data_IF_286182737167
#
_entry.id   IF_286182737167
#
_cell.length_a   1.000
_cell.length_b   1.000
_cell.length_c   1.000
_cell.angle_alpha   90.00
_cell.angle_beta   90.00
_cell.angle_gamma   90.00
#
_symmetry.space_group_name_H-M   'P 1'
#
loop_
_entity.id
_entity.type
_entity.pdbx_description
1 polymer ?
#
# COMPACT_ATOMS: atom_id res chain seq x y z
N UNK A 1 43.14 -41.09 -7.19
CA UNK A 1 43.78 -41.18 -6.14
C UNK A 1 44.59 -39.25 -5.94
N UNK A 2 45.30 -39.01 -6.80
CA UNK A 2 45.96 -37.78 -6.49
C UNK A 2 44.91 -36.14 -6.83
N UNK A 3 43.80 -36.69 -7.75
CA UNK A 3 42.74 -35.70 -7.60
C UNK A 3 41.77 -35.82 -6.36
N UNK A 4 41.60 -37.02 -5.83
CA UNK A 4 41.03 -36.81 -4.57
C UNK A 4 41.52 -36.06 -3.43
N UNK A 5 42.67 -36.49 -3.28
CA UNK A 5 43.25 -35.68 -1.94
C UNK A 5 43.60 -34.67 -2.09
N UNK A 6 43.68 -34.06 -3.62
CA UNK A 6 43.38 -32.58 -3.58
C UNK A 6 42.11 -31.65 -3.05
N UNK A 7 40.81 -33.00 -3.78
CA UNK A 7 39.55 -31.81 -3.91
C UNK A 7 39.75 -32.21 -2.08
N UNK A 8 39.65 -33.13 -1.31
CA UNK A 8 39.35 -33.55 0.06
C UNK A 8 40.01 -32.21 1.21
N UNK A 9 41.64 -32.12 0.51
CA UNK A 9 42.29 -30.95 1.26
C UNK A 9 41.75 -29.54 0.95
N UNK A 10 41.22 -29.44 -0.31
CA UNK A 10 40.49 -27.86 -0.43
C UNK A 10 39.11 -28.02 0.50
N UNK A 11 38.48 -28.94 0.24
CA UNK A 11 37.69 -28.68 1.26
C UNK A 11 37.76 -28.88 3.07
N UNK A 12 38.60 -29.55 3.20
CA UNK A 12 39.03 -29.64 4.61
C UNK A 12 39.57 -28.04 4.84
N UNK A 13 40.34 -27.08 3.95
CA UNK A 13 40.53 -25.85 3.89
C UNK A 13 39.82 -24.77 4.67
N UNK A 14 38.67 -25.02 3.44
CA UNK A 14 37.12 -24.24 3.09
C UNK A 14 36.14 -24.74 4.15
N UNK A 15 35.90 -25.49 4.98
CA UNK A 15 35.18 -25.70 6.47
C UNK A 15 35.90 -25.63 7.61
N UNK A 16 37.66 -25.59 7.57
CA UNK A 16 38.47 -25.14 8.78
C UNK A 16 38.04 -23.58 8.75
N UNK A 17 37.80 -22.57 7.73
CA UNK A 17 38.19 -21.58 7.41
C UNK A 17 36.76 -20.79 7.76
N UNK A 18 35.53 -21.71 7.61
CA UNK A 18 34.59 -21.27 8.11
C UNK A 18 34.10 -21.75 9.36
N UNK A 19 34.72 -22.47 9.95
CA UNK A 19 34.51 -22.50 11.89
C UNK A 19 35.60 -21.69 12.18
N UNK A 20 36.55 -21.26 11.64
CA UNK A 20 37.57 -20.19 12.69
C UNK A 20 36.45 -19.27 12.27
N UNK A 21 35.87 -18.90 11.42
CA UNK A 21 35.07 -17.69 11.02
C UNK A 21 33.82 -17.60 12.37
N UNK A 22 33.52 -18.68 12.07
CA UNK A 22 32.18 -18.37 13.71
C UNK A 22 32.91 -18.78 14.85
N UNK A 23 34.04 -18.35 15.27
CA UNK A 23 34.42 -18.62 16.24
C UNK A 23 35.29 -17.14 16.51
N UNK A 24 35.78 -16.52 15.76
CA UNK A 24 36.22 -15.50 15.59
C UNK A 24 35.12 -14.58 16.11
N UNK A 25 35.27 -13.61 17.55
CA UNK A 25 34.18 -12.74 18.05
C UNK A 25 34.17 -11.85 16.98
N UNK A 26 32.62 -11.87 17.15
CA UNK A 26 31.87 -10.62 16.28
C UNK A 26 31.47 -9.48 17.59
N UNK A 27 32.13 -8.55 17.15
CA UNK A 27 31.71 -7.59 18.23
C UNK A 27 30.46 -6.82 18.24
N UNK A 28 29.95 -6.99 19.21
CA UNK A 28 28.57 -6.63 19.95
C UNK A 28 27.76 -5.68 19.27
N UNK A 29 28.73 -4.37 18.60
CA UNK A 29 28.70 -3.43 17.72
C UNK A 29 28.05 -4.33 16.45
N UNK A 30 28.40 -5.01 15.67
CA UNK A 30 27.99 -5.98 14.69
C UNK A 30 27.09 -6.63 15.09
N UNK A 31 26.77 -7.44 15.94
CA UNK A 31 25.81 -7.99 15.89
C UNK A 31 23.88 -7.17 16.37
N UNK A 32 24.38 -6.03 17.05
CA UNK A 32 23.30 -4.90 17.12
C UNK A 32 22.76 -4.38 15.86
N UNK A 33 24.22 -3.82 15.41
CA UNK A 33 23.88 -2.83 13.97
C UNK A 33 24.46 -3.42 13.12
N UNK A 34 24.73 -4.66 12.73
CA UNK A 34 25.46 -4.93 11.45
C UNK A 34 26.63 -4.26 11.27
N UNK A 35 26.81 -3.87 9.79
CA UNK A 35 28.02 -2.54 9.13
C UNK A 35 27.53 -1.62 9.39
N UNK A 36 26.39 -1.27 9.89
CA UNK A 36 26.36 0.15 10.25
C UNK A 36 27.10 0.95 11.46
N UNK A 37 27.34 2.33 11.60
CA UNK A 37 28.54 2.79 12.16
C UNK A 37 27.38 2.65 13.97
N UNK A 38 27.84 1.62 14.62
CA UNK A 38 27.37 2.35 15.98
C UNK A 38 28.30 3.10 16.72
N UNK A 39 27.64 3.92 17.79
CA UNK A 39 27.53 4.00 18.72
C UNK A 39 28.66 5.17 19.07
N UNK A 40 29.10 5.82 18.32
CA UNK A 40 30.00 7.28 18.29
C UNK A 40 28.32 8.76 19.29
N UNK A 41 29.30 8.76 19.80
CA UNK A 41 28.19 10.13 20.53
C UNK A 41 27.66 11.12 19.45
N UNK A 42 28.87 11.01 18.20
CA UNK A 42 28.53 11.75 17.15
C UNK A 42 27.17 11.65 16.42
N UNK A 43 27.25 9.60 16.17
CA UNK A 43 26.11 9.38 15.28
C UNK A 43 25.33 9.57 16.24
N UNK A 44 24.76 9.40 17.78
CA UNK A 44 23.77 9.30 18.42
C UNK A 44 23.33 10.48 18.54
N UNK A 45 24.20 11.96 18.83
CA UNK A 45 23.60 13.14 18.14
C UNK A 45 23.33 13.37 17.05
N UNK A 46 23.61 12.46 15.90
CA UNK A 46 23.22 13.20 14.68
C UNK A 46 21.80 12.89 14.36
N UNK A 47 21.27 11.30 15.24
CA UNK A 47 20.18 10.83 14.87
C UNK A 47 18.90 11.73 16.06
N UNK A 48 20.00 12.21 17.41
CA UNK A 48 19.11 12.57 18.28
C UNK A 48 18.21 14.22 17.77
N UNK A 49 19.01 14.53 17.10
CA UNK A 49 18.98 16.02 16.19
C UNK A 49 18.00 15.72 15.31
N UNK A 50 17.40 14.77 14.69
CA UNK A 50 16.31 14.57 13.72
C UNK A 50 15.35 14.97 14.28
N UNK A 51 14.59 15.98 13.24
CA UNK A 51 13.04 16.15 13.58
C UNK A 51 11.98 15.13 13.58
N UNK A 52 11.03 14.54 14.13
CA UNK A 52 9.89 13.29 13.88
C UNK A 52 9.21 14.18 12.65
N UNK A 53 9.46 13.56 11.61
CA UNK A 53 8.70 13.96 10.29
C UNK A 53 6.82 13.27 10.28
N UNK A 54 6.95 12.05 11.24
CA UNK A 54 5.73 11.11 11.14
C UNK A 54 4.72 11.48 12.86
N UNK A 55 3.33 11.42 12.35
CA UNK A 55 2.41 11.54 13.24
C UNK A 55 1.79 10.55 13.52
N UNK A 56 1.13 10.03 14.99
CA UNK A 56 0.27 9.00 15.04
C UNK A 56 -1.52 9.36 14.17
N UNK A 57 -1.57 8.51 13.74
CA UNK A 57 -2.95 8.11 13.15
C UNK A 57 -4.04 9.28 13.71
N UNK A 58 -4.10 8.86 15.07
CA UNK A 58 -5.24 9.56 15.98
C UNK A 58 -5.03 11.26 15.50
N UNK A 59 -3.85 11.74 15.13
CA UNK A 59 -3.18 13.46 14.72
C UNK A 59 -4.54 13.59 13.92
N UNK A 60 -5.00 12.87 13.05
CA UNK A 60 -5.26 12.93 11.55
C UNK A 60 -7.20 13.39 12.17
N UNK A 61 -7.87 12.77 12.83
CA UNK A 61 -8.90 12.39 13.26
C UNK A 61 -9.52 14.21 13.45
N UNK A 62 -8.82 14.63 14.34
CA UNK A 62 -9.36 16.57 14.55
C UNK A 62 -10.07 17.01 13.45
N UNK A 63 -9.08 16.80 12.26
CA UNK A 63 -9.47 17.50 10.86
C UNK A 63 -10.45 16.33 9.84
N UNK A 64 -9.81 14.97 10.26
CA UNK A 64 -10.63 14.18 8.69
C UNK A 64 -11.08 13.23 9.96
N UNK A 65 -12.36 13.59 10.26
CA UNK A 65 -13.13 12.89 11.32
C UNK A 65 -14.18 11.59 10.53
N UNK A 66 -14.30 11.65 9.11
CA UNK A 66 -15.11 10.71 8.81
C UNK A 66 -14.19 9.66 7.94
N UNK A 67 -13.02 10.15 7.68
CA UNK A 67 -12.50 9.28 6.96
C UNK A 67 -11.63 8.36 7.91
N UNK A 68 -11.31 9.04 9.41
CA UNK A 68 -10.81 8.56 10.10
C UNK A 68 -11.73 7.25 11.45
N UNK A 69 -13.10 7.51 11.03
CA UNK A 69 -13.97 6.74 11.13
C UNK A 69 -14.39 5.45 10.65
N UNK A 70 -14.38 6.02 9.35
CA UNK A 70 -14.17 4.52 8.12
C UNK A 70 -12.97 3.82 8.11
N UNK A 71 -11.59 4.71 8.53
CA UNK A 71 -10.55 3.89 8.25
C UNK A 71 -10.41 2.78 9.70
N UNK A 72 -11.29 3.53 11.19
CA UNK A 72 -11.03 2.82 12.29
C UNK A 72 -11.65 1.55 12.18
N UNK A 73 -12.85 1.50 11.01
CA UNK A 73 -13.79 0.67 11.16
C UNK A 73 -13.27 -0.41 10.37
N UNK A 74 -12.48 -0.23 9.21
CA UNK A 74 -11.66 -1.04 7.87
C UNK A 74 -10.71 -2.15 8.14
N UNK A 75 -10.61 -2.54 7.23
CA UNK A 75 -9.50 -4.06 7.33
C UNK A 75 -8.21 -3.05 6.53
N UNK A 76 -8.12 -1.77 7.12
CA UNK A 76 -6.82 -1.29 6.85
C UNK A 76 -6.60 -0.50 7.51
N UNK A 77 -7.31 -0.62 8.94
CA UNK A 77 -6.84 0.00 10.40
C UNK A 77 -5.20 -0.50 10.81
N UNK A 78 -4.90 -1.53 10.64
CA UNK A 78 -3.24 -1.78 10.91
C UNK A 78 -2.49 -1.06 9.88
N UNK A 79 -2.83 -0.43 8.87
CA UNK A 79 -1.99 0.66 8.14
C UNK A 79 -2.35 2.04 8.22
N UNK A 80 -1.28 2.89 9.03
CA UNK A 80 -0.96 4.47 9.43
C UNK A 80 -1.73 5.50 8.24
N UNK A 81 -2.19 6.07 8.32
CA UNK A 81 -2.69 7.02 7.42
C UNK A 81 -1.49 7.64 6.23
N UNK A 82 -0.26 7.49 7.47
CA UNK A 82 0.67 8.14 6.18
C UNK A 82 1.76 7.01 5.50
N UNK A 83 1.35 5.88 5.70
CA UNK A 83 1.87 4.62 5.12
C UNK A 83 1.41 4.85 3.29
N UNK A 84 0.15 4.90 3.23
CA UNK A 84 0.10 5.70 1.71
C UNK A 84 -0.09 7.33 1.85
N UNK A 85 -0.71 8.21 2.08
CA UNK A 85 -0.33 9.22 2.54
C UNK A 85 1.35 10.05 2.67
N UNK A 86 2.06 9.32 3.36
CA UNK A 86 3.41 9.79 3.44
C UNK A 86 3.71 10.65 4.38
N UNK A 87 4.80 11.77 5.11
CA UNK A 87 4.57 12.29 6.25
C UNK A 87 3.56 13.29 6.57
N UNK A 88 3.46 13.35 7.39
CA UNK A 88 2.36 14.47 7.81
C UNK A 88 2.48 15.54 8.86
N UNK A 89 3.64 15.77 9.41
CA UNK A 89 4.24 17.03 10.08
C UNK A 89 4.01 18.04 9.34
N UNK A 90 4.26 18.18 8.00
CA UNK A 90 4.13 19.85 7.70
C UNK A 90 3.03 20.18 7.22
N UNK A 91 2.21 19.37 6.52
CA UNK A 91 0.11 19.20 6.12
C UNK A 91 -0.16 20.02 7.94
N UNK A 92 0.02 19.01 9.02
CA UNK A 92 -0.63 19.28 10.51
C UNK A 92 0.08 20.28 10.82
N UNK A 93 1.27 20.96 10.43
CA UNK A 93 1.77 22.43 10.95
C UNK A 93 1.15 23.68 10.28
N UNK A 94 0.34 23.11 9.14
CA UNK A 94 -0.22 24.35 8.21
C UNK A 94 1.08 24.52 7.12
N UNK A 95 2.16 23.73 7.37
CA UNK A 95 3.21 24.22 5.80
C UNK A 95 2.86 23.59 5.14
N UNK A 96 2.49 22.82 4.66
CA UNK A 96 1.82 22.31 3.83
C UNK A 96 0.13 22.23 3.34
N UNK A 97 -0.23 22.20 2.53
CA UNK A 97 -1.67 22.28 2.03
C UNK A 97 -2.41 20.74 2.07
N UNK A 98 -1.29 19.72 1.49
CA UNK A 98 -1.87 18.11 1.18
C UNK A 98 -0.33 17.43 1.48
N UNK A 99 -0.63 16.38 1.86
CA UNK A 99 0.14 15.48 2.27
C UNK A 99 1.15 14.96 1.28
N UNK A 100 2.21 14.49 0.71
CA UNK A 100 3.24 14.68 0.29
C UNK A 100 2.97 13.47 -1.16
N UNK A 101 2.08 12.35 -0.79
CA UNK A 101 2.12 10.79 -1.43
C UNK A 101 0.37 11.13 -1.89
N UNK A 102 0.24 10.91 -3.38
CA UNK A 102 -0.64 10.71 -3.50
C UNK A 102 -1.12 9.29 -4.11
N UNK A 103 -1.86 8.34 -3.33
CA UNK A 103 -2.11 6.58 -3.51
C UNK A 103 -2.02 6.08 -5.03
N UNK A 104 -0.96 6.01 -6.11
CA UNK A 104 -1.06 5.44 -7.00
C UNK A 104 -1.34 3.65 -7.08
N UNK A 105 -1.79 3.05 -7.81
CA UNK A 105 -1.57 1.54 -8.04
C UNK A 105 -0.95 0.98 -7.66
N UNK A 106 0.29 1.68 -7.62
CA UNK A 106 1.92 1.08 -7.66
C UNK A 106 1.71 0.89 -5.60
N UNK A 107 1.37 2.40 -4.64
CA UNK A 107 1.41 2.28 -4.08
C UNK A 107 0.47 1.22 -2.95
N UNK A 108 -0.58 0.36 -4.01
CA UNK A 108 -1.41 -0.64 -3.80
C UNK A 108 -0.84 -2.06 -3.49
N UNK A 109 0.33 -2.36 -4.90
CA UNK A 109 0.83 -3.12 -4.97
C UNK A 109 1.86 -3.75 -4.49
N UNK A 110 2.62 -2.10 -3.70
CA UNK A 110 3.16 -3.24 -2.32
C UNK A 110 2.70 -3.83 -1.57
N UNK A 111 1.73 -4.09 -1.63
CA UNK A 111 0.98 -4.79 -0.67
C UNK A 111 -0.05 -5.40 -0.71
N UNK A 112 -0.52 -5.10 -1.83
CA UNK A 112 -1.80 -6.28 -2.63
C UNK A 112 -1.14 -6.77 -3.95
N UNK A 113 -0.24 -6.87 -4.43
CA UNK A 113 0.59 -7.72 -5.53
C UNK A 113 0.38 -9.50 -4.69
N UNK A 114 -0.08 -9.54 -5.54
CA UNK A 114 0.04 -11.07 -5.88
C UNK A 114 2.00 -11.77 -5.67
N UNK A 115 2.89 -12.61 -4.70
CA UNK A 115 3.50 -12.81 -4.77
C UNK A 115 3.45 -14.13 -3.61
N UNK A 116 4.35 -15.29 -4.47
CA UNK A 116 4.40 -17.02 -3.96
C UNK A 116 4.39 -16.20 -2.90
N UNK A 117 5.61 -15.48 -1.97
CA UNK A 117 5.90 -15.69 -0.75
C UNK A 117 4.86 -15.31 0.40
N UNK A 118 3.90 -14.46 0.14
CA UNK A 118 3.03 -14.21 0.88
C UNK A 118 1.84 -15.15 1.41
N UNK A 119 0.92 -15.19 2.70
CA UNK A 119 -0.02 -15.60 3.29
C UNK A 119 -1.10 -15.77 1.90
N UNK A 120 -1.54 -16.87 1.25
CA UNK A 120 -2.59 -17.02 0.38
C UNK A 120 -3.99 -16.29 1.48
N UNK A 121 -3.83 -15.87 2.58
CA UNK A 121 -5.28 -15.88 3.24
C UNK A 121 -5.08 -13.88 3.44
N UNK A 122 -4.10 -13.38 3.04
CA UNK A 122 -3.94 -11.77 2.57
C UNK A 122 -4.41 -11.60 1.31
N UNK A 123 -5.21 -10.55 1.40
CA UNK A 123 -5.87 -9.92 -0.03
C UNK A 123 -4.71 -9.52 -0.85
N UNK A 124 -4.81 -10.32 -2.23
CA UNK A 124 -3.81 -10.38 -3.38
C UNK A 124 -4.77 -10.42 -4.19
N UNK A 125 -4.06 -9.61 -5.49
CA UNK A 125 -4.41 -9.51 -6.96
C UNK A 125 -3.54 -9.52 -7.80
N UNK A 126 -3.39 -9.96 -8.54
CA UNK A 126 -2.39 -9.88 -10.26
C UNK A 126 -3.17 -8.41 -11.06
N UNK A 127 -2.20 -7.42 -10.58
CA UNK A 127 -3.04 -6.12 -10.83
C UNK A 127 -3.43 -5.99 -12.84
N UNK A 128 -2.66 -6.11 -13.16
CA UNK A 128 -3.16 -6.33 -14.79
C UNK A 128 -3.98 -6.92 -14.98
N UNK A 129 -4.12 -7.70 -14.70
CA UNK A 129 -5.68 -8.78 -14.71
C UNK A 129 -6.73 -8.10 -14.01
N UNK A 130 -6.26 -7.67 -13.48
CA UNK A 130 -7.43 -6.95 -12.23
C UNK A 130 -8.35 -5.27 -12.45
N UNK A 131 -6.96 -4.57 -12.14
CA UNK A 131 -7.43 -3.12 -12.54
C UNK A 131 -6.91 -2.48 -13.55
N UNK A 132 -6.09 -2.94 -14.31
CA UNK A 132 -5.30 -2.85 -15.32
C UNK A 132 -5.38 -1.16 -15.43
N UNK A 133 -5.48 -0.21 -15.94
CA UNK A 133 -5.21 1.09 -15.93
C UNK A 133 -5.61 1.76 -15.14
N UNK A 134 -7.15 1.33 -14.87
CA UNK A 134 -8.37 1.86 -14.15
C UNK A 134 -7.91 2.76 -12.62
N UNK A 135 -7.18 1.94 -12.23
CA UNK A 135 -6.20 2.13 -10.96
C UNK A 135 -7.33 2.04 -10.22
N UNK A 136 -6.72 1.49 -8.54
CA UNK A 136 -7.41 0.84 -7.65
C UNK A 136 -8.57 1.43 -6.78
N UNK A 137 -8.13 2.94 -6.79
CA UNK A 137 -9.52 3.49 -6.11
C UNK A 137 -10.79 4.07 -6.74
N UNK A 138 -10.54 3.82 -8.00
CA UNK A 138 -12.24 4.12 -8.64
C UNK A 138 -12.89 3.06 -8.41
N UNK A 139 -13.13 1.57 -7.52
CA UNK A 139 -13.61 0.39 -7.02
C UNK A 139 -13.38 0.75 -5.95
N UNK A 140 -12.40 0.20 -5.12
CA UNK A 140 -11.91 0.31 -3.75
C UNK A 140 -11.75 1.72 -3.17
N UNK A 141 -12.28 1.70 -1.90
CA UNK A 141 -12.20 2.62 -0.80
C UNK A 141 -11.11 2.30 0.13
N UNK A 142 -9.89 3.24 0.05
CA UNK A 142 -8.65 2.72 0.39
C UNK A 142 -8.85 2.99 2.39
N UNK A 143 -10.10 3.61 2.53
CA UNK A 143 -10.15 4.25 4.02
C UNK A 143 -11.19 2.50 4.69
N UNK A 144 -12.36 2.53 3.61
CA UNK A 144 -12.57 1.06 4.23
C UNK A 144 -12.74 -0.50 3.20
N UNK A 145 -11.46 -0.49 2.72
CA UNK A 145 -11.40 -2.02 2.00
C UNK A 145 -12.67 -3.10 2.77
N UNK A 146 -13.55 -3.57 1.27
CA UNK A 146 -14.56 -4.75 1.52
C UNK A 146 -13.59 -6.19 1.53
N UNK A 147 -14.08 -6.74 2.67
CA UNK A 147 -13.90 -8.07 2.85
C UNK A 147 -14.73 -8.34 1.57
N UNK A 148 -14.17 -9.63 0.78
CA UNK A 148 -14.54 -10.33 -0.18
C UNK A 148 -16.02 -11.08 0.23
N UNK A 149 -16.33 -11.45 0.99
CA UNK A 149 -17.85 -12.20 1.84
C UNK A 149 -19.02 -11.81 1.99
N UNK A 150 -18.56 -10.32 2.28
CA UNK A 150 -20.53 -9.42 3.01
C UNK A 150 -20.34 -8.04 2.86
N UNK A 151 -19.09 -7.19 2.74
CA UNK A 151 -19.88 -5.76 2.18
C UNK A 151 -20.18 -5.49 1.28
N UNK A 152 -21.01 -5.44 1.07
CA UNK A 152 -22.29 -4.46 0.23
C UNK A 152 -21.19 -3.31 -1.06
N UNK A 153 -20.93 -3.90 -1.99
CA UNK A 153 -21.13 -3.25 -3.06
C UNK A 153 -22.46 -2.20 -2.81
N UNK A 154 -21.99 -1.09 -2.02
CA UNK A 154 -23.10 -0.33 -1.56
C UNK A 154 -23.84 0.27 -2.81
N UNK A 155 -25.00 -0.89 -3.29
CA UNK A 155 -26.07 -0.14 -4.34
C UNK A 155 -25.37 0.46 -5.37
N UNK A 156 -24.56 -0.62 -6.15
CA UNK A 156 -24.88 -0.27 -7.51
C UNK A 156 -26.20 -0.46 -8.04
N UNK A 157 -26.88 0.13 -8.11
CA UNK A 157 -28.52 0.32 -8.37
C UNK A 157 -28.12 -0.32 -9.91
N UNK A 158 -29.19 -1.40 -9.89
CA UNK A 158 -29.31 -2.00 -10.98
C UNK A 158 -29.58 -1.08 -12.13
N UNK A 159 -29.35 -1.06 -13.27
CA UNK A 159 -30.03 0.13 -14.18
C UNK A 159 -31.33 -0.13 -14.62
N UNK A 160 -32.49 0.53 -14.15
CA UNK A 160 -34.06 0.26 -14.10
C UNK A 160 -34.69 0.46 -15.47
N UNK A 161 -33.73 0.26 -16.14
CA UNK A 161 -34.11 0.75 -17.66
C UNK A 161 -33.21 -0.21 -18.87
N UNK A 162 -33.31 -0.02 -19.58
CA UNK A 162 -32.77 -0.67 -21.05
C UNK A 162 -31.75 0.35 -21.76
N UNK A 163 -30.67 -0.26 -21.93
CA UNK A 163 -29.27 0.41 -22.20
C UNK A 163 -29.39 0.24 -23.56
N UNK A 164 -30.35 -0.49 -24.18
CA UNK A 164 -30.53 -0.67 -26.04
C UNK A 164 -30.55 0.78 -26.80
N UNK A 165 -29.89 0.67 -27.67
CA UNK A 165 -29.95 2.29 -28.25
C UNK A 165 -29.05 3.60 -27.27
N UNK A 166 -28.84 3.23 -25.81
CA UNK A 166 -28.53 4.42 -24.79
C UNK A 166 -27.13 4.10 -24.27
N UNK A 167 -25.82 4.07 -25.11
CA UNK A 167 -24.59 3.82 -24.78
C UNK A 167 -24.15 5.15 -24.13
N UNK A 168 -24.24 6.49 -24.50
CA UNK A 168 -23.80 7.18 -23.70
C UNK A 168 -24.47 7.42 -22.85
N UNK A 169 -24.19 7.06 -21.53
CA UNK A 169 -24.68 7.08 -19.93
C UNK A 169 -24.53 8.85 -19.47
N UNK A 170 -23.20 9.58 -20.16
CA UNK A 170 -23.25 10.90 -19.78
C UNK A 170 -24.20 11.82 -20.22
N UNK A 171 -24.99 11.32 -21.18
CA UNK A 171 -26.15 12.46 -22.09
C UNK A 171 -27.06 12.37 -20.76
N UNK A 172 -27.34 11.64 -20.04
CA UNK A 172 -28.17 11.71 -19.00
C UNK A 172 -27.66 12.04 -17.65
N UNK A 173 -26.64 11.30 -17.08
CA UNK A 173 -26.00 10.93 -15.95
C UNK A 173 -25.01 12.07 -15.76
N UNK A 174 -24.55 12.72 -16.44
CA UNK A 174 -23.37 13.87 -16.80
C UNK A 174 -24.00 15.06 -15.55
N UNK A 175 -23.01 15.83 -15.39
CA UNK A 175 -22.75 17.06 -14.30
C UNK A 175 -23.79 17.45 -14.83
N UNK A 176 -24.43 17.81 -15.59
CA UNK A 176 -25.63 18.73 -16.46
C UNK A 176 -26.58 18.14 -16.56
N UNK A 177 -26.28 16.51 -16.77
CA UNK A 177 -27.47 15.46 -17.01
C UNK A 177 -28.77 15.49 -16.48
N UNK A 178 -29.94 14.97 -16.98
CA UNK A 178 -31.31 15.00 -15.95
C UNK A 178 -31.11 14.48 -14.38
N UNK A 179 -30.28 13.37 -14.45
CA UNK A 179 -29.90 12.93 -13.30
C UNK A 179 -28.62 12.36 -13.35
N UNK A 180 -27.57 13.99 -12.59
CA UNK A 180 -26.20 13.49 -11.82
C UNK A 180 -25.67 12.40 -11.67
N UNK A 181 -24.82 12.32 -12.10
CA UNK A 181 -23.97 11.12 -11.37
C UNK A 181 -23.62 11.91 -10.13
N UNK A 182 -23.47 10.92 -8.77
CA UNK A 182 -23.12 10.88 -7.64
C UNK A 182 -21.05 11.70 -7.54
N UNK A 183 -21.26 12.91 -6.67
CA UNK A 183 -19.93 13.63 -6.60
C UNK A 183 -18.23 12.86 -6.80
N UNK A 184 -18.65 11.46 -6.06
CA UNK A 184 -17.47 10.62 -6.45
C UNK A 184 -17.78 10.00 -7.79
N UNK A 185 -18.51 10.29 -8.80
CA UNK A 185 -17.93 9.81 -10.25
C UNK A 185 -17.38 11.03 -11.28
N UNK A 186 -16.97 12.29 -10.65
CA UNK A 186 -16.85 12.97 -11.19
C UNK A 186 -15.26 12.45 -12.17
N UNK A 187 -15.39 12.53 -13.09
CA UNK A 187 -13.95 12.46 -14.17
C UNK A 187 -14.00 11.54 -14.71
N UNK A 188 -14.83 10.60 -14.22
CA UNK A 188 -15.39 9.23 -14.70
C UNK A 188 -15.45 9.02 -16.50
N UNK A 189 -14.89 8.27 -17.41
CA UNK A 189 -14.97 8.27 -18.96
C UNK A 189 -16.76 7.20 -18.90
N UNK A 190 -17.54 7.50 -19.57
CA UNK A 190 -18.88 6.69 -20.38
C UNK A 190 -18.59 5.14 -20.38
N UNK A 191 -17.47 4.82 -20.91
CA UNK A 191 -17.30 3.42 -21.02
C UNK A 191 -17.30 2.67 -19.60
N UNK A 192 -16.54 3.58 -18.74
CA UNK A 192 -16.17 2.78 -16.93
C UNK A 192 -17.75 2.21 -16.26
N UNK A 193 -19.02 3.05 -16.80
CA UNK A 193 -20.20 3.05 -15.97
C UNK A 193 -20.86 1.34 -16.15
N UNK A 194 -20.80 0.62 -17.19
CA UNK A 194 -21.22 -0.53 -16.83
C UNK A 194 -20.09 -1.85 -16.21
N UNK A 195 -18.67 -1.51 -16.17
CA UNK A 195 -17.81 -2.19 -15.13
C UNK A 195 -18.78 -2.66 -14.04
N UNK A 196 -19.50 -1.51 -13.18
CA UNK A 196 -19.92 -1.50 -11.92
C UNK A 196 -21.16 -2.02 -12.17
N UNK A 197 -21.94 -0.95 -12.88
CA UNK A 197 -23.81 -1.21 -13.30
C UNK A 197 -24.15 -2.06 -13.92
N UNK A 198 -24.48 -3.04 -13.46
CA UNK A 198 -25.35 -3.96 -14.54
C UNK A 198 -26.63 -3.63 -14.90
N UNK A 199 -27.25 -4.58 -15.84
CA UNK A 199 -28.45 -4.35 -16.53
C UNK A 199 -28.99 -5.33 -15.75
N UNK A 200 -30.32 -4.74 -15.46
CA UNK A 200 -31.17 -5.27 -14.55
C UNK A 200 -32.35 -5.72 -15.04
#
# INVERSE_FOLDING_TARGET
>A
MKHLIRAGGVLFVIAFMMIIMRFLPVTESIEQFGFYRSGTAEADMIWATQEMQFADSSSCQSCHQDNYKSWEQGSHQPVTCESCHGPGRDHIAGLASSLTAKPAPEQCAVCHQQLASRPREFPQVEIESHAGSTGCVACHNPHTPAQPAAASVSQTAAIPHSTEGRADCLACHGAAGFKPYPEDHAGRANETCLSCHKTG
#
